data_IF_568128365647
#
_entry.id   IF_568128365647
#
_cell.length_a   1.000
_cell.length_b   1.000
_cell.length_c   1.000
_cell.angle_alpha   90.00
_cell.angle_beta   90.00
_cell.angle_gamma   90.00
#
_symmetry.space_group_name_H-M   'P 1'
#
loop_
_entity.id
_entity.type
_entity.pdbx_description
1 polymer ?
#
# COMPACT_ATOMS: atom_id res chain seq x y z
N UNK A 1 -9.44 -21.77 -10.39
CA UNK A 1 -8.98 -21.31 -8.94
C UNK A 1 -8.29 -20.41 -8.15
N UNK A 2 -8.10 -20.42 -7.18
CA UNK A 2 -7.49 -18.83 -6.40
C UNK A 2 -6.44 -19.37 -5.60
N UNK A 3 -5.45 -18.33 -5.45
CA UNK A 3 -4.22 -18.86 -4.59
C UNK A 3 -4.37 -17.45 -3.81
N UNK A 4 -3.73 -18.12 -2.27
CA UNK A 4 -4.01 -17.40 -1.07
C UNK A 4 -2.81 -17.60 -0.25
N UNK A 5 -1.68 -16.52 0.45
CA UNK A 5 -0.12 -16.51 1.13
C UNK A 5 -0.93 -17.30 1.96
N UNK A 6 -0.43 -18.05 2.75
CA UNK A 6 -0.69 -18.94 4.14
C UNK A 6 0.26 -18.76 5.33
N UNK A 7 0.73 -17.62 5.79
CA UNK A 7 1.54 -17.07 6.55
C UNK A 7 1.61 -17.91 8.03
N UNK A 8 2.18 -18.64 8.27
CA UNK A 8 2.58 -19.28 9.78
C UNK A 8 2.76 -18.24 10.79
N UNK A 9 1.77 -17.82 11.56
CA UNK A 9 2.09 -16.75 12.62
C UNK A 9 1.72 -17.46 13.96
N UNK A 10 3.04 -17.64 14.92
CA UNK A 10 2.38 -17.76 15.72
C UNK A 10 1.69 -17.30 16.55
N UNK A 11 0.57 -17.61 17.06
CA UNK A 11 -0.54 -17.47 18.22
C UNK A 11 -0.03 -16.44 18.93
N UNK A 12 -0.48 -14.92 18.22
CA UNK A 12 0.01 -13.76 19.22
C UNK A 12 0.86 -12.50 18.33
N UNK A 13 1.39 -12.66 17.61
CA UNK A 13 2.21 -11.82 16.25
C UNK A 13 1.58 -10.56 16.51
N UNK A 14 2.34 -9.48 16.58
CA UNK A 14 1.65 -8.12 16.21
C UNK A 14 1.03 -7.87 14.88
N UNK A 15 1.65 -8.42 14.02
CA UNK A 15 0.93 -8.83 12.72
C UNK A 15 0.08 -9.74 12.51
N UNK A 16 -1.20 -9.16 12.54
CA UNK A 16 -2.37 -10.76 12.14
C UNK A 16 -2.79 -10.80 11.15
N UNK A 17 -1.16 -11.37 10.26
CA UNK A 17 -1.14 -12.07 8.54
C UNK A 17 -1.92 -13.52 8.76
N UNK A 18 -2.24 -14.37 10.03
CA UNK A 18 -2.92 -15.51 9.61
C UNK A 18 -4.35 -15.20 9.46
N UNK A 19 -5.19 -14.38 9.47
CA UNK A 19 -6.41 -13.83 8.71
C UNK A 19 -6.62 -13.39 7.56
N UNK A 20 -5.60 -13.62 6.69
CA UNK A 20 -5.87 -13.68 5.20
C UNK A 20 -6.13 -14.55 4.81
N UNK A 21 -5.97 -16.06 5.26
CA UNK A 21 -6.38 -17.41 4.88
C UNK A 21 -8.26 -17.76 4.73
N UNK A 22 -8.23 -17.26 6.15
CA UNK A 22 -9.54 -17.34 6.74
C UNK A 22 -10.81 -16.74 6.14
N UNK A 23 -9.90 -15.23 5.16
CA UNK A 23 -11.36 -14.49 4.26
C UNK A 23 -11.46 -15.22 3.12
N UNK A 24 -10.21 -15.61 2.92
CA UNK A 24 -10.11 -16.12 1.21
C UNK A 24 -10.69 -17.46 1.55
N UNK A 25 -10.69 -18.71 2.38
CA UNK A 25 -11.78 -19.22 2.43
C UNK A 25 -12.97 -18.74 2.53
N UNK A 26 -13.52 -18.08 3.09
CA UNK A 26 -15.00 -17.63 2.90
C UNK A 26 -15.23 -17.27 1.46
N UNK A 27 -14.68 -16.85 0.78
CA UNK A 27 -15.02 -15.95 -0.35
C UNK A 27 -15.00 -16.88 -1.56
N UNK A 28 -13.70 -17.72 -1.29
CA UNK A 28 -13.72 -18.97 -2.36
C UNK A 28 -14.78 -19.54 -2.17
N UNK A 29 -15.44 -20.09 -1.18
CA UNK A 29 -16.72 -21.05 -0.68
C UNK A 29 -17.80 -20.25 -1.14
N UNK A 30 -18.03 -19.05 -0.67
CA UNK A 30 -18.93 -18.32 -1.20
C UNK A 30 -19.17 -18.12 -2.99
N UNK A 31 -18.14 -17.67 -3.67
CA UNK A 31 -17.89 -17.93 -4.96
C UNK A 31 -18.07 -19.27 -6.15
N UNK A 32 -17.83 -20.57 -5.01
CA UNK A 32 -17.16 -21.68 -5.62
C UNK A 32 -16.58 -22.04 -6.31
N UNK A 33 -15.30 -21.28 -6.05
CA UNK A 33 -14.01 -21.12 -6.21
C UNK A 33 -12.84 -22.65 -5.57
N UNK A 34 -12.30 -22.74 -6.09
CA UNK A 34 -10.90 -23.93 -5.75
C UNK A 34 -10.06 -23.00 -4.82
N UNK A 35 -9.58 -23.25 -3.73
CA UNK A 35 -8.80 -22.17 -2.79
C UNK A 35 -7.18 -23.13 -2.78
N UNK A 36 -6.47 -22.52 -3.24
CA UNK A 36 -5.02 -22.75 -3.18
C UNK A 36 -4.32 -22.35 -2.12
N UNK A 37 -3.98 -22.87 -0.84
CA UNK A 37 -3.48 -21.89 0.43
C UNK A 37 -2.10 -22.00 0.32
N UNK A 38 -0.81 -21.26 0.26
CA UNK A 38 0.42 -21.53 -0.13
C UNK A 38 1.34 -21.11 1.22
N UNK A 39 1.89 -22.16 1.49
CA UNK A 39 2.53 -21.80 2.77
C UNK A 39 3.81 -20.80 2.84
N UNK A 40 3.87 -19.92 3.46
CA UNK A 40 4.94 -18.82 3.26
C UNK A 40 5.20 -18.61 4.64
N UNK A 41 6.91 -19.03 4.83
CA UNK A 41 7.73 -19.51 6.14
C UNK A 41 8.96 -18.44 5.90
N UNK A 42 10.05 -18.24 6.72
CA UNK A 42 11.14 -17.56 6.69
C UNK A 42 12.00 -17.71 5.80
N UNK A 43 11.93 -19.42 5.39
CA UNK A 43 13.00 -19.31 4.31
C UNK A 43 12.87 -18.54 2.60
N UNK A 44 11.48 -17.75 2.90
CA UNK A 44 11.85 -17.47 1.73
C UNK A 44 12.41 -16.06 1.51
N UNK A 45 12.73 -15.79 2.19
CA UNK A 45 14.12 -14.72 2.93
C UNK A 45 15.31 -15.11 1.94
N UNK A 46 15.34 -16.38 1.76
CA UNK A 46 16.27 -16.68 1.06
C UNK A 46 16.36 -16.88 -0.71
N UNK A 47 15.45 -16.50 -1.17
CA UNK A 47 14.90 -15.78 -2.35
C UNK A 47 14.98 -14.53 -2.77
N UNK A 48 16.05 -13.46 -1.37
CA UNK A 48 16.14 -12.22 -1.72
C UNK A 48 16.86 -11.87 -2.75
N UNK A 49 18.09 -12.63 -3.06
CA UNK A 49 19.12 -12.68 -4.31
C UNK A 49 18.37 -12.51 -5.77
N UNK A 50 17.39 -13.76 -5.84
CA UNK A 50 17.18 -14.11 -6.89
C UNK A 50 15.89 -13.44 -7.28
N UNK A 51 15.30 -12.71 -5.99
CA UNK A 51 14.19 -11.64 -6.01
C UNK A 51 14.97 -10.26 -6.97
N UNK A 52 15.46 -9.69 -5.88
CA UNK A 52 16.88 -8.78 -6.30
C UNK A 52 17.31 -8.83 -8.03
N UNK A 53 17.66 -9.79 -8.66
CA UNK A 53 17.94 -9.88 -9.81
C UNK A 53 16.97 -9.59 -10.71
N UNK A 54 15.98 -10.51 -10.44
CA UNK A 54 14.46 -10.59 -11.49
C UNK A 54 14.33 -9.28 -11.41
N UNK A 55 14.04 -8.11 -10.42
CA UNK A 55 13.30 -6.72 -10.24
C UNK A 55 14.57 -5.85 -11.39
N UNK A 56 15.65 -6.07 -11.59
CA UNK A 56 16.43 -5.09 -12.31
C UNK A 56 17.12 -4.23 -10.82
N UNK A 57 16.75 -4.33 -9.97
CA UNK A 57 16.77 -2.54 -8.79
C UNK A 57 16.69 -3.24 -7.56
N UNK A 58 17.54 -2.39 -6.84
CA UNK A 58 17.38 -2.42 -4.79
C UNK A 58 15.93 -2.06 -5.16
N UNK A 59 14.92 -3.84 -4.14
CA UNK A 59 13.33 -3.32 -3.25
C UNK A 59 13.73 -3.73 -2.22
N UNK A 60 13.34 -3.04 -1.12
CA UNK A 60 12.73 -3.46 0.08
C UNK A 60 11.48 -4.02 0.08
N UNK A 61 10.79 -4.00 -0.67
CA UNK A 61 9.35 -4.43 -0.83
C UNK A 61 9.40 -6.22 -0.42
N UNK A 62 8.64 -6.95 0.07
CA UNK A 62 9.12 -8.31 0.52
C UNK A 62 7.58 -8.69 -0.04
N UNK A 63 6.96 -7.68 -0.90
CA UNK A 63 5.34 -8.49 -1.35
C UNK A 63 6.04 -9.23 -2.39
N UNK A 64 6.98 -8.48 -3.09
CA UNK A 64 7.54 -8.82 -4.23
C UNK A 64 7.81 -10.70 -4.06
N UNK A 65 7.99 -10.96 -2.72
CA UNK A 65 8.66 -12.25 -2.90
C UNK A 65 7.14 -13.22 -2.95
N UNK A 66 6.36 -12.36 -2.33
CA UNK A 66 5.31 -13.11 -1.95
C UNK A 66 4.21 -13.45 -3.93
N UNK A 67 4.65 -12.22 -4.23
CA UNK A 67 3.65 -12.27 -5.58
C UNK A 67 4.44 -13.58 -6.67
N UNK A 68 5.88 -13.53 -6.46
CA UNK A 68 6.60 -14.65 -7.31
C UNK A 68 6.44 -16.28 -6.39
N UNK A 69 5.97 -16.30 -5.21
CA UNK A 69 5.79 -17.48 -4.53
C UNK A 69 4.31 -17.87 -5.11
N UNK A 70 3.43 -16.96 -5.43
CA UNK A 70 1.56 -17.18 -5.74
C UNK A 70 2.12 -18.03 -7.05
N UNK A 71 2.58 -16.96 -8.05
CA UNK A 71 2.92 -17.10 -9.53
C UNK A 71 3.54 -18.32 -9.39
N UNK A 72 4.74 -19.27 -8.69
CA UNK A 72 5.11 -20.58 -9.24
C UNK A 72 4.39 -21.47 -9.13
N UNK A 73 3.48 -21.04 -7.70
CA UNK A 73 2.29 -22.06 -7.26
C UNK A 73 1.13 -22.70 -8.11
N UNK A 74 0.71 -21.30 -9.04
CA UNK A 74 -0.05 -21.38 -9.91
C UNK A 74 0.68 -22.12 -11.08
N UNK A 75 2.24 -21.54 -11.56
CA UNK A 75 2.56 -22.38 -12.60
C UNK A 75 2.72 -23.88 -12.45
N UNK A 76 2.72 -23.79 -11.02
CA UNK A 76 2.82 -25.71 -10.91
C UNK A 76 1.11 -26.59 -11.21
N UNK A 77 0.30 -25.40 -10.85
CA UNK A 77 -0.90 -25.95 -11.00
C UNK A 77 -1.25 -25.60 -12.50
N UNK A 78 -0.60 -25.55 -13.71
CA UNK A 78 -0.67 -25.44 -15.17
C UNK A 78 -1.22 -24.13 -15.62
N UNK A 79 -1.27 -23.18 -14.63
CA UNK A 79 -2.05 -21.84 -14.93
C UNK A 79 -1.10 -21.11 -15.04
N UNK A 80 -1.18 -20.13 -16.14
CA UNK A 80 -0.28 -19.59 -17.28
C UNK A 80 -0.88 -17.40 -17.14
N UNK A 81 -2.17 -17.49 -16.45
CA UNK A 81 -2.40 -16.38 -16.49
C UNK A 81 -3.12 -16.05 -15.08
N UNK A 82 -2.95 -14.95 -14.25
CA UNK A 82 -3.68 -14.73 -12.93
C UNK A 82 -4.24 -13.31 -13.19
N UNK A 83 -5.42 -13.21 -11.95
CA UNK A 83 -6.05 -12.09 -12.02
C UNK A 83 -5.56 -11.37 -10.47
N UNK A 84 -5.01 -10.07 -10.47
CA UNK A 84 -4.63 -9.65 -9.57
C UNK A 84 -5.71 -8.63 -8.85
N UNK A 85 -5.57 -8.12 -7.58
CA UNK A 85 -6.48 -7.17 -7.20
C UNK A 85 -5.80 -5.61 -7.08
N UNK A 86 -4.33 -5.90 -7.51
CA UNK A 86 -3.64 -4.30 -7.62
C UNK A 86 -4.07 -3.25 -8.20
N UNK A 87 -3.84 -2.00 -7.77
CA UNK A 87 -4.73 -0.83 -8.23
C UNK A 87 -5.58 -1.08 -7.26
N UNK A 88 -6.48 -1.70 -6.81
CA UNK A 88 -7.71 -1.55 -5.98
C UNK A 88 -7.64 -0.61 -4.74
N UNK A 89 -6.59 -0.36 -4.02
CA UNK A 89 -5.88 0.32 -3.26
C UNK A 89 -5.63 1.73 -3.95
N UNK A 90 -4.77 1.52 -4.32
CA UNK A 90 -4.69 3.06 -5.19
C UNK A 90 -5.49 3.66 -5.95
N UNK A 91 -6.21 3.44 -6.55
CA UNK A 91 -7.78 3.75 -7.20
C UNK A 91 -8.59 4.35 -6.34
N UNK A 92 -9.28 3.57 -5.21
CA UNK A 92 -10.48 4.04 -3.94
C UNK A 92 -10.29 4.22 -2.82
N UNK A 93 -8.83 4.71 -2.88
CA UNK A 93 -8.02 4.94 -1.21
C UNK A 93 -8.19 4.00 -0.40
N UNK A 94 -7.56 3.06 -0.70
CA UNK A 94 -7.35 1.98 0.44
C UNK A 94 -6.35 2.20 1.50
N UNK A 95 -5.29 3.30 1.41
CA UNK A 95 -3.84 3.06 2.32
C UNK A 95 -4.03 4.35 3.52
N UNK A 96 -3.84 3.98 4.55
CA UNK A 96 -3.48 4.42 5.61
C UNK A 96 -3.43 6.35 5.50
N UNK A 97 -2.33 6.21 4.12
CA UNK A 97 -2.09 7.79 3.80
C UNK A 97 -3.42 8.87 3.64
N UNK A 98 -4.18 7.96 2.54
CA UNK A 98 -5.48 8.39 2.31
C UNK A 98 -6.12 9.17 3.42
N UNK A 99 -6.43 7.82 4.73
CA UNK A 99 -6.90 8.69 6.03
C UNK A 99 -6.36 10.03 6.50
N UNK A 100 -5.09 9.71 6.41
CA UNK A 100 -4.39 11.06 6.83
C UNK A 100 -4.70 12.33 6.15
N UNK A 101 -4.16 11.95 4.84
CA UNK A 101 -4.54 13.09 4.16
C UNK A 101 -6.50 13.92 3.70
N UNK A 102 -6.98 13.05 3.95
CA UNK A 102 -8.32 13.32 4.64
C UNK A 102 -9.08 13.78 5.85
N UNK A 103 -7.99 13.35 6.85
CA UNK A 103 -7.95 14.22 8.22
C UNK A 103 -7.20 15.70 8.03
N UNK A 104 -6.44 15.76 7.51
CA UNK A 104 -5.56 16.57 7.17
C UNK A 104 -6.18 17.58 6.05
N UNK A 105 -6.75 17.63 5.28
CA UNK A 105 -7.91 18.40 4.59
C UNK A 105 -8.81 18.67 5.53
N UNK A 106 -9.72 18.26 6.47
CA UNK A 106 -10.64 18.64 7.29
C UNK A 106 -9.78 19.85 8.41
N UNK A 107 -8.54 19.19 9.15
CA UNK A 107 -8.07 19.83 10.11
C UNK A 107 -7.54 21.23 9.21
N UNK A 108 -7.00 21.48 8.30
CA UNK A 108 -6.17 22.27 7.90
C UNK A 108 -7.35 23.65 8.08
N UNK A 109 -8.47 23.90 7.49
CA UNK A 109 -9.42 24.56 7.26
C UNK A 109 -9.88 24.99 8.60
N UNK A 110 -9.65 24.58 10.07
CA UNK A 110 -9.49 24.99 11.41
C UNK A 110 -8.18 25.70 11.47
N UNK A 111 -8.41 26.87 12.51
CA UNK A 111 -7.20 27.70 12.85
C UNK A 111 -6.48 26.94 13.97
N UNK A 112 -5.27 26.20 14.01
CA UNK A 112 -4.67 25.82 15.19
C UNK A 112 -4.85 24.33 15.52
N UNK A 113 -6.08 23.78 14.84
CA UNK A 113 -6.92 22.48 15.06
C UNK A 113 -5.68 21.19 14.79
N UNK A 114 -5.04 21.30 13.00
CA UNK A 114 -4.09 20.64 13.00
C UNK A 114 -2.95 20.43 13.97
N UNK A 115 -2.03 21.70 14.51
CA UNK A 115 -1.16 21.62 15.19
C UNK A 115 -1.73 20.75 16.67
N UNK A 116 -2.67 21.16 17.00
CA UNK A 116 -3.35 20.67 18.08
C UNK A 116 -3.44 19.41 18.43
N UNK A 117 -4.15 18.58 17.24
CA UNK A 117 -4.56 17.35 16.93
C UNK A 117 -2.47 16.75 17.21
N UNK A 118 -1.47 17.21 16.52
CA UNK A 118 -0.38 16.52 16.18
C UNK A 118 0.56 16.52 17.49
N UNK A 119 0.11 17.86 18.43
CA UNK A 119 0.78 17.81 19.33
C UNK A 119 0.16 16.23 20.29
N UNK A 120 -0.98 16.81 20.81
CA UNK A 120 -1.92 15.57 21.40
C UNK A 120 -1.13 14.06 21.11
N UNK A 121 -1.37 13.74 19.88
CA UNK A 121 -1.33 12.45 19.00
C UNK A 121 0.59 11.88 19.10
N UNK A 122 1.26 12.89 19.10
CA UNK A 122 2.42 12.82 19.21
C UNK A 122 2.97 12.71 21.05
N UNK A 123 2.15 13.12 22.02
CA UNK A 123 2.41 12.75 23.55
C UNK A 123 2.52 11.43 23.51
N UNK A 124 1.67 10.39 22.75
CA UNK A 124 0.65 9.47 23.26
C UNK A 124 1.97 8.00 22.92
N UNK A 125 2.92 7.58 23.43
CA UNK A 125 3.82 6.60 23.52
C UNK A 125 3.19 5.13 23.03
N UNK A 126 2.69 5.22 21.98
CA UNK A 126 1.98 3.48 22.19
C UNK A 126 2.52 2.35 21.22
N UNK A 127 3.08 1.90 22.17
CA UNK A 127 3.51 0.32 21.54
C UNK A 127 2.75 -0.27 20.29
N UNK A 128 2.08 -0.48 20.63
CA UNK A 128 0.35 -0.98 19.69
C UNK A 128 0.58 -0.62 18.20
N UNK A 129 -0.13 -1.45 17.47
CA UNK A 129 -0.30 -1.24 16.10
C UNK A 129 -0.60 0.24 16.02
N UNK A 130 -1.78 -0.23 16.32
CA UNK A 130 -2.91 1.35 16.13
C UNK A 130 -2.46 2.78 17.26
N UNK A 131 -0.94 2.58 17.43
CA UNK A 131 -1.02 3.77 18.46
C UNK A 131 0.40 4.10 17.52
N UNK A 132 1.37 3.47 16.66
CA UNK A 132 2.14 3.40 16.22
C UNK A 132 1.51 4.30 14.84
N UNK A 133 0.14 3.83 14.55
CA UNK A 133 -0.27 4.45 13.20
C UNK A 133 -0.81 5.82 13.45
N UNK A 134 -1.34 6.15 14.27
CA UNK A 134 -2.06 7.18 15.99
C UNK A 134 -0.65 8.50 15.61
N UNK A 135 0.67 7.86 16.21
CA UNK A 135 2.15 8.26 16.17
C UNK A 135 2.22 9.03 15.01
N UNK A 136 2.33 8.20 13.80
CA UNK A 136 2.66 8.33 12.54
C UNK A 136 1.55 9.68 11.93
N UNK A 137 0.14 9.52 12.03
CA UNK A 137 -0.89 10.27 11.89
C UNK A 137 -0.22 11.63 12.48
N UNK A 138 0.07 11.76 13.63
CA UNK A 138 0.84 12.92 14.34
C UNK A 138 2.08 13.85 14.49
N UNK A 139 2.41 13.04 13.42
CA UNK A 139 4.10 13.26 12.78
C UNK A 139 3.47 13.88 11.16
N UNK A 140 2.86 13.20 10.13
CA UNK A 140 2.18 13.86 9.17
C UNK A 140 1.32 15.15 9.44
N UNK A 141 0.79 14.90 10.73
CA UNK A 141 -0.26 16.18 10.96
C UNK A 141 0.72 17.83 10.98
N UNK A 142 1.89 17.61 11.81
CA UNK A 142 2.55 18.25 12.33
C UNK A 142 3.20 19.31 11.01
N UNK A 143 3.23 18.22 9.70
CA UNK A 143 4.17 18.86 8.56
C UNK A 143 3.06 20.05 7.82
N UNK A 144 4.26 20.42 6.97
CA UNK A 144 3.11 21.31 5.70
C UNK A 144 2.87 20.55 4.96
N UNK A 145 1.45 20.82 4.19
CA UNK A 145 0.49 19.67 2.50
C UNK A 145 1.86 19.09 2.00
N UNK A 146 2.58 19.65 1.17
CA UNK A 146 3.96 19.19 0.67
C UNK A 146 4.74 18.32 1.21
N UNK A 147 5.36 18.69 2.17
CA UNK A 147 6.08 17.85 3.33
C UNK A 147 5.28 16.42 3.68
N UNK A 148 3.47 16.38 4.19
CA UNK A 148 2.90 15.76 4.46
C UNK A 148 2.82 14.75 3.30
N UNK A 149 2.62 15.18 2.00
CA UNK A 149 2.18 14.30 1.28
C UNK A 149 3.45 13.44 0.57
N UNK A 150 4.73 13.76 0.60
CA UNK A 150 5.96 13.46 0.25
C UNK A 150 6.13 12.19 1.61
N UNK A 151 6.16 12.61 2.40
CA UNK A 151 6.06 11.88 3.67
C UNK A 151 5.31 10.89 4.36
N UNK A 152 4.04 10.94 3.74
CA UNK A 152 3.13 9.92 3.78
C UNK A 152 3.38 8.99 1.75
N UNK A 153 4.13 9.34 1.57
CA UNK A 153 4.96 8.32 0.51
C UNK A 153 5.56 7.42 0.55
N UNK A 154 6.41 7.48 1.95
CA UNK A 154 7.64 6.77 2.25
C UNK A 154 7.27 6.04 3.41
N UNK A 155 7.75 4.52 2.67
CA UNK A 155 7.67 3.35 3.48
C UNK A 155 8.96 3.54 4.83
N UNK A 156 9.65 3.70 4.52
CA UNK A 156 11.05 4.39 5.99
C UNK A 156 10.41 5.15 7.05
N UNK A 157 11.00 4.30 7.99
CA UNK A 157 10.97 5.06 9.47
C UNK A 157 12.61 6.26 9.32
N UNK A 158 13.00 6.40 8.46
CA UNK A 158 13.79 7.35 8.24
C UNK A 158 13.16 8.68 7.56
N UNK A 159 13.17 9.65 8.43
CA UNK A 159 12.54 11.21 7.17
C UNK A 159 13.38 11.28 6.36
N UNK A 160 12.78 12.13 5.37
CA UNK A 160 13.60 12.98 3.85
C UNK A 160 14.85 13.37 4.37
N UNK A 161 14.64 14.24 5.72
CA UNK A 161 15.83 14.93 6.07
C UNK A 161 17.11 13.77 7.00
N UNK A 162 16.46 12.54 7.71
CA UNK A 162 17.55 11.71 8.31
C UNK A 162 18.05 10.46 6.76
N UNK A 163 17.57 10.51 5.85
CA UNK A 163 18.37 10.07 4.67
C UNK A 163 19.40 10.78 4.42
N UNK A 164 18.86 12.28 4.15
CA UNK A 164 19.69 12.96 3.27
C UNK A 164 21.10 13.17 4.33
N UNK A 165 20.85 13.10 5.75
CA UNK A 165 22.19 12.66 6.76
C UNK A 165 22.81 11.92 6.81
N UNK A 166 22.75 10.73 6.41
CA UNK A 166 22.86 9.39 6.07
C UNK A 166 24.16 9.32 4.77
N UNK A 167 23.91 10.25 3.95
CA UNK A 167 24.23 10.53 2.66
C UNK A 167 26.08 10.80 2.64
N UNK A 168 27.12 10.69 2.18
CA UNK A 168 28.68 10.97 2.22
C UNK A 168 27.91 12.36 1.82
N UNK A 169 29.14 13.46 1.66
CA UNK A 169 29.39 14.68 1.13
C UNK A 169 28.73 15.28 -0.32
N UNK A 170 29.92 14.07 -0.80
CA UNK A 170 29.50 14.35 -2.63
C UNK A 170 28.36 13.29 -2.93
N UNK A 171 27.44 12.84 -2.37
CA UNK A 171 26.59 12.23 -2.60
C UNK A 171 25.47 13.61 -2.45
N UNK A 172 25.09 13.95 -1.44
CA UNK A 172 24.38 15.14 -0.76
C UNK A 172 24.69 16.37 -1.78
N UNK A 173 25.63 16.45 -2.49
CA UNK A 173 25.89 17.66 -3.92
C UNK A 173 25.39 17.41 -4.81
N UNK A 174 25.05 16.12 -4.92
CA UNK A 174 23.68 15.42 -6.04
C UNK A 174 22.53 15.67 -5.89
N UNK A 175 22.32 15.65 -4.95
CA UNK A 175 20.93 15.75 -4.22
C UNK A 175 20.07 16.81 -4.43
N UNK A 176 19.07 17.35 -4.75
CA UNK A 176 17.91 18.22 -4.15
C UNK A 176 18.24 18.64 -3.06
N UNK A 177 18.29 19.82 -2.46
CA UNK A 177 18.23 20.40 -1.41
C UNK A 177 17.59 19.93 0.11
N UNK A 178 16.28 19.71 -0.72
CA UNK A 178 14.96 19.10 0.08
C UNK A 178 15.17 17.40 -0.36
N UNK A 179 16.03 17.12 -0.48
CA UNK A 179 15.79 15.53 -0.95
C UNK A 179 14.35 14.55 -1.19
N UNK A 180 13.71 15.81 -2.50
CA UNK A 180 12.52 15.54 -2.91
C UNK A 180 13.11 14.96 -4.12
N UNK A 181 12.22 14.06 -4.61
CA UNK A 181 12.42 13.08 -6.28
C UNK A 181 11.77 14.49 -7.13
N UNK A 182 12.55 14.27 -8.50
CA UNK A 182 11.78 15.40 -9.37
C UNK A 182 10.42 15.29 -9.84
N UNK A 183 10.34 13.73 -9.92
CA UNK A 183 8.59 13.28 -9.77
C UNK A 183 8.01 13.91 -9.31
N UNK A 184 7.97 13.92 -7.59
CA UNK A 184 7.05 14.19 -6.61
C UNK A 184 7.03 15.59 -6.91
N UNK A 185 7.98 16.71 -6.83
CA UNK A 185 7.81 18.25 -7.15
C UNK A 185 7.05 18.18 -8.44
N UNK A 186 7.50 17.72 -10.08
CA UNK A 186 6.50 18.13 -10.69
C UNK A 186 4.98 17.53 -10.27
N UNK A 187 4.79 16.54 -9.73
CA UNK A 187 3.33 16.12 -9.40
C UNK A 187 2.61 17.34 -8.55
N UNK A 188 3.38 17.86 -7.41
CA UNK A 188 3.28 18.51 -6.08
C UNK A 188 2.98 19.97 -7.11
N UNK A 189 3.24 20.18 -8.14
CA UNK A 189 2.90 21.68 -8.73
C UNK A 189 2.05 21.24 -9.45
N UNK A 190 1.75 20.28 -10.38
CA UNK A 190 0.97 20.09 -11.14
C UNK A 190 -0.93 19.56 -10.51
N UNK A 191 -0.72 19.38 -9.52
CA UNK A 191 -1.84 19.46 -8.44
C UNK A 191 -2.31 20.46 -7.11
N UNK A 192 -1.22 21.66 -7.64
CA UNK A 192 -1.54 22.19 -7.05
C UNK A 192 -3.15 22.94 -6.36
N UNK A 193 -3.39 23.17 -5.32
CA UNK A 193 -4.79 23.87 -4.69
C UNK A 193 -6.15 22.46 -4.82
N UNK A 194 -5.55 21.18 -5.58
CA UNK A 194 -6.09 20.07 -5.48
C UNK A 194 -6.83 19.66 -3.70
N UNK A 195 -7.65 18.59 -3.92
CA UNK A 195 -8.25 18.00 -2.29
C UNK A 195 -6.64 17.31 -2.08
N UNK A 196 -5.85 17.42 -0.78
CA UNK A 196 -4.82 16.62 0.09
C UNK A 196 -4.96 14.53 -0.64
N UNK A 197 -5.82 14.16 -0.88
CA UNK A 197 -6.23 12.69 -0.88
C UNK A 197 -6.24 12.80 -2.75
N UNK A 198 -6.41 13.93 -3.28
CA UNK A 198 -6.21 13.37 -4.98
C UNK A 198 -5.22 13.81 -5.16
N UNK A 199 -4.18 14.70 -4.79
CA UNK A 199 -2.75 14.83 -4.76
C UNK A 199 -1.88 13.58 -4.19
N UNK A 200 -2.56 12.76 -3.43
CA UNK A 200 -1.97 11.73 -2.99
C UNK A 200 -2.06 10.69 -4.19
N UNK A 201 -3.39 10.36 -4.48
CA UNK A 201 -3.71 9.53 -5.88
C UNK A 201 -3.24 9.78 -6.99
N UNK A 202 -2.30 11.20 -7.05
CA UNK A 202 -1.86 11.17 -8.69
C UNK A 202 -0.14 10.97 -8.28
N UNK A 203 0.24 11.16 -6.79
CA UNK A 203 1.72 10.46 -6.19
C UNK A 203 1.73 8.82 -6.80
N UNK A 204 0.58 8.33 -6.71
CA UNK A 204 0.15 7.31 -6.67
C UNK A 204 0.36 6.83 -8.04
N UNK A 205 -0.77 7.04 -8.88
CA UNK A 205 -0.48 6.97 -10.68
C UNK A 205 0.40 6.95 -11.22
N UNK A 206 0.98 8.10 -10.40
CA UNK A 206 2.38 8.49 -11.66
C UNK A 206 3.66 8.18 -10.88
N UNK A 207 3.32 6.85 -9.81
CA UNK A 207 5.15 6.78 -9.21
C UNK A 207 4.31 5.53 -8.48
N UNK A 208 3.95 5.57 -7.64
CA UNK A 208 4.24 4.14 -6.65
C UNK A 208 3.10 3.21 -7.36
N UNK A 209 2.45 2.70 -8.14
CA UNK A 209 2.05 2.07 -8.78
C UNK A 209 2.51 1.40 -9.96
N UNK A 210 2.83 2.50 -11.15
CA UNK A 210 3.53 1.64 -11.78
C UNK A 210 4.91 1.39 -11.38
N UNK A 211 6.12 2.31 -10.43
CA UNK A 211 6.91 2.27 -10.01
C UNK A 211 7.48 0.84 -9.64
N UNK A 212 6.71 0.72 -8.27
CA UNK A 212 6.70 -0.20 -7.56
C UNK A 212 5.62 -1.44 -7.63
N UNK A 213 4.63 -1.52 -7.72
CA UNK A 213 3.07 -2.15 -7.74
C UNK A 213 3.26 -3.03 -8.69
N UNK A 214 3.28 -2.49 -9.74
CA UNK A 214 3.28 -3.11 -11.13
C UNK A 214 4.33 -3.51 -11.54
N UNK A 215 5.24 -3.11 -11.67
CA UNK A 215 7.14 -3.78 -11.42
C UNK A 215 7.21 -4.76 -10.80
N UNK A 216 7.16 -4.89 -9.65
CA UNK A 216 7.37 -6.33 -8.65
C UNK A 216 6.43 -7.03 -9.32
N UNK A 217 4.99 -6.38 -9.07
CA UNK A 217 4.09 -7.70 -9.99
C UNK A 217 4.40 -8.47 -11.24
N UNK A 218 4.64 -7.90 -11.97
CA UNK A 218 4.94 -8.30 -13.64
C UNK A 218 6.27 -9.10 -13.64
N UNK A 219 7.02 -8.46 -13.02
CA UNK A 219 8.87 -9.19 -12.92
C UNK A 219 9.01 -10.61 -12.28
N UNK A 220 8.25 -10.29 -11.16
CA UNK A 220 8.22 -11.88 -10.16
C UNK A 220 7.20 -12.34 -10.63
N UNK A 221 6.25 -12.25 -11.28
CA UNK A 221 5.10 -13.52 -12.02
C UNK A 221 5.86 -14.00 -12.97
N UNK A 222 6.41 -12.96 -14.05
CA UNK A 222 7.01 -13.63 -15.23
C UNK A 222 8.36 -14.01 -14.67
N UNK A 223 9.33 -14.07 -13.78
CA UNK A 223 10.16 -15.30 -13.30
C UNK A 223 9.81 -16.14 -12.97
N UNK A 224 8.15 -16.56 -12.86
CA UNK A 224 7.34 -17.77 -12.69
C UNK A 224 7.37 -18.46 -13.81
N UNK A 225 7.35 -17.46 -14.84
CA UNK A 225 6.56 -17.74 -16.11
C UNK A 225 5.07 -17.98 -16.37
N UNK A 226 4.27 -16.54 -15.52
CA UNK A 226 2.90 -16.73 -15.16
C UNK A 226 2.90 -15.05 -15.70
N UNK A 227 1.80 -14.70 -16.72
CA UNK A 227 1.34 -13.20 -16.74
C UNK A 227 0.53 -13.12 -15.51
N UNK A 228 0.56 -11.88 -15.21
CA UNK A 228 -0.54 -11.10 -14.28
C UNK A 228 -0.86 -10.20 -14.88
N UNK A 229 -2.50 -10.20 -14.93
CA UNK A 229 -3.11 -9.03 -15.45
C UNK A 229 -4.13 -8.29 -14.35
N UNK A 230 -4.15 -7.25 -14.00
CA UNK A 230 -4.64 -6.16 -13.30
C UNK A 230 -5.84 -5.33 -13.66
N UNK A 231 -7.10 -6.20 -13.69
CA UNK A 231 -8.09 -5.43 -13.82
C UNK A 231 -8.97 -4.07 -13.34
N UNK A 232 -8.05 -3.79 -12.14
CA UNK A 232 -8.74 -3.04 -11.51
C UNK A 232 -7.84 -1.36 -12.09
N UNK A 233 -7.13 -1.85 -12.45
CA UNK A 233 -6.04 -0.73 -13.04
C UNK A 233 -6.56 -0.56 -15.28
N UNK A 234 -7.70 -0.76 -15.39
CA UNK A 234 -8.24 -1.05 -16.91
C UNK A 234 -8.35 0.20 -17.00
N UNK A 235 -7.66 1.43 -18.14
CA UNK A 235 -8.00 2.88 -18.29
C UNK A 235 -9.36 3.44 -17.81
N UNK A 236 -10.20 2.63 -18.45
CA UNK A 236 -11.64 3.08 -18.31
C UNK A 236 -11.82 3.43 -16.67
N UNK A 237 -11.68 2.19 -16.14
CA UNK A 237 -12.00 2.51 -14.40
C UNK A 237 -11.21 3.09 -13.90
N UNK A 238 -9.77 3.47 -14.18
CA UNK A 238 -8.92 4.72 -13.56
C UNK A 238 -9.41 5.65 -13.93
N UNK A 239 -9.83 6.08 -15.44
CA UNK A 239 -10.56 7.33 -15.96
C UNK A 239 -12.41 7.87 -14.71
N UNK A 240 -12.79 6.70 -14.39
CA UNK A 240 -13.92 7.45 -14.19
C UNK A 240 -13.95 7.36 -12.57
N UNK A 241 -12.82 6.21 -11.83
CA UNK A 241 -12.54 6.27 -10.50
C UNK A 241 -11.54 7.76 -10.04
N UNK A 242 -11.21 8.04 -11.06
CA UNK A 242 -10.38 9.69 -10.79
C UNK A 242 -11.38 10.69 -10.75
N UNK A 243 -12.23 10.27 -11.51
CA UNK A 243 -14.14 11.81 -11.88
C UNK A 243 -15.05 11.53 -9.94
N UNK A 244 -14.34 10.18 -9.50
CA UNK A 244 -15.45 10.22 -8.20
C UNK A 244 -15.09 11.46 -7.35
N UNK A 245 -15.99 11.78 -6.84
CA UNK A 245 -15.53 12.92 -5.76
C UNK A 245 -15.12 12.19 -4.56
N UNK A 246 -14.30 13.12 -3.77
CA UNK A 246 -13.52 12.16 -2.10
C UNK A 246 -14.46 11.32 -1.31
N UNK A 247 -16.00 11.67 -1.54
CA UNK A 247 -16.73 11.88 -0.37
C UNK A 247 -17.39 10.10 -0.80
N UNK A 248 -17.32 9.84 -1.66
CA UNK A 248 -17.87 8.72 -2.47
C UNK A 248 -16.34 7.42 -2.58
N UNK A 249 -15.45 8.01 -2.43
CA UNK A 249 -14.05 7.17 -2.50
C UNK A 249 -13.64 6.36 -1.04
N UNK A 250 -13.90 7.96 0.18
CA UNK A 250 -13.23 7.90 1.21
C UNK A 250 -13.57 8.72 2.18
N UNK A 251 -14.16 8.83 3.41
CA UNK A 251 -14.25 9.22 4.80
C UNK A 251 -13.21 8.84 6.23
N UNK A 252 -12.84 9.65 7.15
CA UNK A 252 -11.93 9.49 8.01
C UNK A 252 -12.44 8.12 8.74
N UNK A 253 -13.18 7.40 8.30
CA UNK A 253 -13.84 5.69 8.86
C UNK A 253 -13.92 5.08 8.19
N UNK A 254 -14.29 5.43 6.68
CA UNK A 254 -14.15 4.24 5.72
C UNK A 254 -13.13 4.42 4.28
N UNK A 255 -12.37 3.61 3.91
CA UNK A 255 -11.81 3.28 2.65
C UNK A 255 -12.76 2.41 1.90
N UNK A 256 -12.01 2.71 0.28
CA UNK A 256 -13.01 2.11 -0.57
C UNK A 256 -14.07 2.14 -0.93
N UNK A 257 -14.92 2.88 -0.69
CA UNK A 257 -16.44 3.46 0.13
C UNK A 257 -17.53 2.71 -1.40
N UNK A 258 -16.91 3.18 -2.55
CA UNK A 258 -17.93 2.80 -3.69
C UNK A 258 -17.67 1.38 -3.72
N UNK A 259 -16.15 1.23 -4.03
CA UNK A 259 -15.75 -0.64 -4.13
C UNK A 259 -16.54 -1.54 -3.23
N UNK A 260 -16.52 -1.00 -2.00
CA UNK A 260 -17.03 -1.82 -1.23
C UNK A 260 -18.48 -2.42 -0.89
N UNK A 261 -19.33 -1.19 -1.74
CA UNK A 261 -20.59 -1.10 -1.73
C UNK A 261 -20.95 -1.50 -3.02
N UNK A 262 -20.26 -1.20 -4.26
CA UNK A 262 -20.67 -2.10 -5.36
C UNK A 262 -20.50 -4.01 -5.22
N UNK A 263 -19.82 -4.14 -3.93
CA UNK A 263 -19.64 -5.94 -3.72
C UNK A 263 -20.37 -6.32 -2.49
N UNK A 264 -21.39 -5.65 -2.14
CA UNK A 264 -22.19 -5.93 -1.28
C UNK A 264 -23.14 -7.56 -0.76
N UNK A 265 -23.36 -7.56 -2.51
CA UNK A 265 -24.56 -8.76 -2.76
C UNK A 265 -23.14 -9.77 -3.09
N UNK A 266 -21.85 -9.79 -3.18
CA UNK A 266 -21.29 -10.61 -3.82
C UNK A 266 -20.12 -11.40 -2.57
N UNK A 267 -19.77 -10.15 -1.98
CA UNK A 267 -18.72 -10.67 -0.94
C UNK A 267 -19.67 -10.86 0.59
N UNK A 268 -18.82 -11.62 1.71
CA UNK A 268 -18.87 -11.55 2.68
C UNK A 268 -18.98 -10.54 3.18
N UNK A 269 -20.17 -10.50 4.69
CA UNK A 269 -19.72 -8.69 5.19
C UNK A 269 -18.17 -8.65 5.90
N UNK A 270 -18.09 -9.81 6.56
CA UNK A 270 -16.48 -9.78 7.18
C UNK A 270 -15.36 -9.35 6.20
N UNK A 271 -15.07 -9.82 5.06
CA UNK A 271 -14.62 -9.26 4.36
C UNK A 271 -14.66 -7.70 4.01
N UNK A 272 -16.24 -7.40 3.40
CA UNK A 272 -16.10 -5.61 3.46
C UNK A 272 -16.18 -5.02 4.31
N UNK A 273 -16.50 -5.21 5.53
CA UNK A 273 -15.80 -4.34 6.43
C UNK A 273 -14.45 -5.06 7.54
N UNK A 274 -13.38 -5.91 6.51
CA UNK A 274 -12.25 -5.61 6.98
C UNK A 274 -11.38 -4.31 7.20
N UNK A 275 -10.50 -4.18 8.36
CA UNK A 275 -9.41 -3.33 7.98
C UNK A 275 -8.74 -2.96 7.10
N UNK A 276 -7.86 -2.69 6.62
CA UNK A 276 -6.80 -3.06 5.77
C UNK A 276 -6.04 -3.60 6.26
N UNK A 277 -5.14 -4.61 5.46
CA UNK A 277 -4.54 -5.11 6.04
C UNK A 277 -3.10 -5.02 4.75
N UNK A 278 -1.39 -5.06 5.35
CA UNK A 278 -0.22 -5.30 4.58
C UNK A 278 -0.35 -6.54 3.70
N UNK A 279 -0.30 -6.63 2.59
CA UNK A 279 0.64 -7.67 1.70
C UNK A 279 1.94 -7.70 1.98
N UNK A 280 2.07 -8.61 2.56
CA UNK A 280 3.76 -8.79 3.47
C UNK A 280 4.14 -10.13 4.02
N UNK A 281 5.36 -9.98 4.10
CA UNK A 281 6.46 -11.56 4.89
C UNK A 281 6.75 -11.03 6.27
N UNK A 282 6.26 -12.18 6.70
CA UNK A 282 6.85 -11.83 8.25
C UNK A 282 8.74 -12.48 8.40
N UNK A 283 8.80 -10.83 8.71
CA UNK A 283 10.39 -10.72 8.24
C UNK A 283 11.04 -11.12 9.86
N UNK A 284 9.96 -10.75 10.16
CA UNK A 284 10.30 -10.57 12.29
C UNK A 284 10.25 -12.23 13.15
N UNK A 285 11.16 -12.95 13.20
CA UNK A 285 11.01 -14.16 13.47
C UNK A 285 11.29 -13.82 14.98
#
# INVERSE_FOLDING_TARGET
>A
KTFCAAVESPAGGADNFGDDVTHAREVARRLGAELIEVPTDAELIDELPGMLWALDEPCADFAALQTWLLAREARRNGIKVLLSGVGGDDLFTGYGRHVAGAIYAILRDIPGAREAAAAVLQRWRLTTVRGRRLQRLGTLLAMDEAEMLCEAMSFSSLTARDRVGLMSADLRALVSSDGRPDAFTRSLTATSGMHPVERLLDLELNGFLPDLNLNYTDKMAMRAGVEVRVPLVDTRLVAYAMDLPIGDRINPWTTKKILRESQRFRLPESVLKRPKQGFGVPVRA
#
